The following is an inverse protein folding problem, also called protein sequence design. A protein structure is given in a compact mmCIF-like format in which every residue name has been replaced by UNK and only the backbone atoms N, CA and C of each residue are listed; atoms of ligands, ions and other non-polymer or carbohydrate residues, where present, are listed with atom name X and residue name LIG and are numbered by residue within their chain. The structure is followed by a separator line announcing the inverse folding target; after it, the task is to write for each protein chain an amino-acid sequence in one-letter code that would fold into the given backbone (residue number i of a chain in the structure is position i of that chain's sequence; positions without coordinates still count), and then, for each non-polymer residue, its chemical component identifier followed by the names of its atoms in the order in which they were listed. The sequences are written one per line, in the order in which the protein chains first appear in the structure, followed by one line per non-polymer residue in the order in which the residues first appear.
data_IF_021006145590
#
_entry.id   IF_021006145590
#
_cell.length_a   1.000
_cell.length_b   1.000
_cell.length_c   1.000
_cell.angle_alpha   90.00
_cell.angle_beta   90.00
_cell.angle_gamma   90.00
#
_symmetry.space_group_name_H-M   'P 1'
#
loop_
_entity.id
_entity.type
_entity.pdbx_description
1 polymer ?
#
# COMPACT_ATOMS: atom_id res chain seq x y z
N UNK A 1 -9.97 -6.39 -31.81
CA UNK A 1 -9.36 -5.63 -30.41
C UNK A 1 -9.15 -6.87 -30.36
N UNK A 2 -7.95 -7.12 -29.61
CA UNK A 2 -7.05 -8.62 -29.50
C UNK A 2 -7.16 -8.67 -27.97
N UNK A 3 -7.64 -9.80 -27.11
CA UNK A 3 -7.15 -10.31 -25.85
C UNK A 3 -6.13 -10.78 -25.86
N UNK A 4 -4.90 -10.04 -25.18
CA UNK A 4 -3.99 -10.49 -24.29
C UNK A 4 -4.21 -11.95 -23.52
N UNK A 5 -3.80 -13.26 -24.75
CA UNK A 5 -3.77 -14.18 -23.88
C UNK A 5 -2.59 -14.11 -22.78
N UNK A 6 -3.00 -14.33 -21.38
CA UNK A 6 -2.04 -14.58 -20.89
C UNK A 6 -1.48 -16.21 -20.53
N UNK A 7 -0.10 -16.31 -20.86
CA UNK A 7 0.38 -17.22 -20.72
C UNK A 7 0.30 -18.40 -19.28
N UNK A 8 -0.29 -19.83 -19.68
CA UNK A 8 -0.71 -20.44 -18.73
C UNK A 8 0.31 -20.82 -17.84
N UNK A 9 0.30 -20.28 -15.93
CA UNK A 9 1.70 -20.70 -14.95
C UNK A 9 1.33 -21.81 -14.93
N UNK A 10 2.43 -23.03 -14.82
CA UNK A 10 2.82 -24.39 -14.73
C UNK A 10 2.32 -25.01 -13.29
N UNK A 11 1.85 -24.75 -12.57
CA UNK A 11 1.59 -25.17 -10.89
C UNK A 11 0.09 -25.77 -10.79
N UNK A 12 -0.72 -26.32 -10.78
CA UNK A 12 -2.19 -26.90 -10.41
C UNK A 12 -2.87 -25.66 -9.84
N UNK A 13 -2.28 -24.73 -8.60
CA UNK A 13 -2.92 -23.84 -8.00
C UNK A 13 -2.66 -22.30 -8.61
N UNK A 14 -2.14 -21.93 -9.70
CA UNK A 14 -1.61 -21.01 -10.41
C UNK A 14 -2.36 -20.34 -11.65
N UNK A 15 -3.81 -20.88 -11.19
CA UNK A 15 -4.93 -20.24 -11.97
C UNK A 15 -5.57 -18.81 -11.62
N UNK A 16 -5.42 -17.91 -12.82
CA UNK A 16 -5.26 -16.63 -12.22
C UNK A 16 -6.87 -16.44 -11.76
N UNK A 17 -6.65 -15.25 -10.51
CA UNK A 17 -7.52 -15.24 -9.88
C UNK A 17 -9.01 -14.58 -10.67
N UNK A 18 -10.30 -14.83 -10.10
CA UNK A 18 -11.60 -13.87 -10.30
C UNK A 18 -11.12 -12.53 -9.79
N UNK A 19 -11.78 -11.62 -10.48
CA UNK A 19 -11.47 -10.00 -10.87
C UNK A 19 -11.55 -9.61 -9.13
N UNK A 20 -13.02 -10.39 -8.49
CA UNK A 20 -13.49 -10.01 -7.41
C UNK A 20 -12.10 -10.52 -6.24
N UNK A 21 -12.10 -11.82 -6.54
CA UNK A 21 -11.13 -12.51 -5.32
C UNK A 21 -9.80 -11.69 -5.75
N UNK A 22 -9.34 -11.22 -6.58
CA UNK A 22 -7.89 -10.40 -6.98
C UNK A 22 -8.17 -8.89 -6.13
N UNK A 23 -8.87 -8.85 -6.28
CA UNK A 23 -9.26 -7.22 -5.73
C UNK A 23 -9.41 -7.15 -3.95
N UNK A 24 -10.37 -8.33 -3.75
CA UNK A 24 -10.61 -8.87 -2.06
C UNK A 24 -9.03 -8.90 -1.58
N UNK A 25 -8.34 -9.45 -2.01
CA UNK A 25 -6.55 -9.71 -1.93
C UNK A 25 -5.77 -8.41 -1.95
N UNK A 26 -6.28 -7.83 -2.74
CA UNK A 26 -5.32 -6.51 -2.51
C UNK A 26 -5.60 -5.27 -1.98
N UNK A 27 -7.29 -5.15 -1.19
CA UNK A 27 -7.38 -5.08 -0.03
C UNK A 27 -7.37 -4.94 1.11
N UNK A 28 -6.61 -6.79 1.23
CA UNK A 28 -6.34 -7.36 2.31
C UNK A 28 -5.18 -7.18 2.63
N UNK A 29 -4.19 -6.38 1.67
CA UNK A 29 -3.15 -5.83 2.49
C UNK A 29 -3.25 -4.57 3.07
N UNK A 30 -4.22 -3.81 3.12
CA UNK A 30 -4.49 -2.96 3.74
C UNK A 30 -3.95 -2.71 5.12
N UNK A 31 -3.74 -4.16 5.64
CA UNK A 31 -3.36 -4.36 6.88
C UNK A 31 -1.52 -3.65 6.84
N UNK A 32 -1.38 -3.41 5.88
CA UNK A 32 0.37 -3.09 5.68
C UNK A 32 0.63 -1.66 4.92
N UNK A 33 -0.63 -0.97 5.55
CA UNK A 33 -0.91 0.28 5.31
C UNK A 33 -0.11 1.46 6.22
N UNK A 34 0.21 2.48 5.76
CA UNK A 34 1.32 3.33 6.63
C UNK A 34 0.40 4.10 7.68
N UNK A 35 -0.79 4.05 7.80
CA UNK A 35 -1.82 4.20 9.12
C UNK A 35 -1.27 3.39 10.61
N UNK A 36 -1.21 2.62 10.23
CA UNK A 36 -0.56 1.78 11.03
C UNK A 36 0.44 1.54 12.07
N UNK A 37 1.59 2.64 10.88
CA UNK A 37 2.65 2.60 11.50
C UNK A 37 2.87 3.05 13.08
N UNK A 38 3.83 3.07 13.87
CA UNK A 38 3.93 3.68 15.50
C UNK A 38 4.50 5.09 15.11
N UNK A 39 4.49 5.79 14.40
CA UNK A 39 5.41 6.80 13.67
C UNK A 39 3.59 7.88 13.69
N UNK A 40 2.75 7.44 12.12
CA UNK A 40 1.57 7.74 12.42
C UNK A 40 0.91 7.93 13.68
N UNK A 41 0.77 6.91 14.16
CA UNK A 41 0.00 6.88 15.17
C UNK A 41 0.00 7.69 15.96
N UNK A 42 1.39 7.99 16.41
CA UNK A 42 2.02 9.76 17.42
C UNK A 42 1.39 10.59 16.46
N UNK A 43 1.66 10.49 15.49
CA UNK A 43 1.16 12.17 14.68
C UNK A 43 -0.06 12.53 14.73
N UNK A 44 -0.74 11.00 14.49
CA UNK A 44 -2.36 11.54 14.71
C UNK A 44 -3.09 11.62 15.93
N UNK A 45 -2.06 11.00 16.63
CA UNK A 45 -2.81 11.49 18.38
C UNK A 45 -1.98 12.54 19.01
N UNK A 46 -1.28 13.59 18.59
CA UNK A 46 -0.82 14.32 19.07
C UNK A 46 1.17 14.48 19.84
N UNK A 47 0.98 13.16 19.99
CA UNK A 47 2.36 12.71 20.70
C UNK A 47 3.82 12.91 20.46
N UNK A 48 4.13 13.89 18.79
CA UNK A 48 5.08 14.15 18.00
C UNK A 48 5.30 15.28 19.29
N UNK A 49 6.72 15.55 18.71
CA UNK A 49 7.33 17.15 19.38
C UNK A 49 7.62 17.56 18.06
N UNK A 50 7.64 19.16 18.42
CA UNK A 50 7.69 20.00 17.04
C UNK A 50 8.93 19.72 15.74
N UNK A 51 10.22 18.88 16.07
CA UNK A 51 10.81 19.00 15.56
C UNK A 51 10.58 17.23 14.56
N UNK A 52 10.16 17.02 15.41
CA UNK A 52 9.41 15.14 14.74
C UNK A 52 8.49 15.78 13.30
N UNK A 53 7.68 16.89 13.67
CA UNK A 53 6.48 16.98 12.60
C UNK A 53 7.52 18.02 11.42
N UNK A 54 8.03 18.48 11.99
CA UNK A 54 9.27 19.47 10.55
C UNK A 54 10.00 18.23 9.57
N UNK A 55 10.78 17.01 11.15
CA UNK A 55 11.16 16.04 9.73
C UNK A 55 10.57 15.65 8.96
N UNK A 56 9.20 15.01 9.49
CA UNK A 56 7.72 14.46 8.46
C UNK A 56 7.34 15.21 7.41
N UNK A 57 7.53 16.37 7.48
CA UNK A 57 6.92 17.80 6.21
C UNK A 57 7.94 17.57 5.42
N UNK A 58 9.42 17.53 5.75
CA UNK A 58 10.46 17.87 4.45
C UNK A 58 10.52 16.91 4.05
N UNK A 59 10.74 15.35 4.37
CA UNK A 59 10.74 14.36 3.72
C UNK A 59 9.65 14.12 2.68
N UNK A 60 8.17 14.39 3.82
CA UNK A 60 6.92 14.41 2.85
C UNK A 60 6.81 14.93 1.74
N UNK A 61 7.30 15.91 1.85
CA UNK A 61 7.19 17.31 0.59
C UNK A 61 8.03 16.50 -0.21
N UNK A 62 9.21 16.04 -0.35
CA UNK A 62 9.89 15.04 -1.45
C UNK A 62 9.22 13.82 -2.15
N UNK A 63 8.44 13.09 -1.12
CA UNK A 63 7.10 12.33 -1.68
C UNK A 63 6.22 12.69 -2.51
N UNK A 64 5.92 14.21 -2.11
CA UNK A 64 4.61 14.57 -3.01
C UNK A 64 4.97 15.17 -4.35
N UNK A 65 6.27 16.10 -4.26
CA UNK A 65 6.13 16.70 -5.70
C UNK A 65 7.05 15.77 -7.03
N UNK A 66 7.36 14.75 -6.67
CA UNK A 66 7.85 13.67 -7.21
C UNK A 66 6.66 12.29 -8.06
#
# INVERSE_FOLDING_TARGET
MAATQAKPSSRPDDAPWTRETFEAQLRGLGVRYHIHHPFNVRLNSGQCSPDEIRGWVANRFYYQIN
#
